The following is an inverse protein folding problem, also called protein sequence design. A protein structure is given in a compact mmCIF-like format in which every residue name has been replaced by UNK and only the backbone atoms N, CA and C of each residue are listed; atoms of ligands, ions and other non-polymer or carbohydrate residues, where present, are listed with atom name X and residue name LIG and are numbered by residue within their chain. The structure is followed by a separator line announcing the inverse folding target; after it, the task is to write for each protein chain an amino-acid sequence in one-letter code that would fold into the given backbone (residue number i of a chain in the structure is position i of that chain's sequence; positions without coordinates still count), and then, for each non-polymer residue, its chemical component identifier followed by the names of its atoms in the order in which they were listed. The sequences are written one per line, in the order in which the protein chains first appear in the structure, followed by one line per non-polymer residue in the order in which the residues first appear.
data_IF_852077811252
#
_entry.id   IF_852077811252
#
_cell.length_a   1.000
_cell.length_b   1.000
_cell.length_c   1.000
_cell.angle_alpha   90.00
_cell.angle_beta   90.00
_cell.angle_gamma   90.00
#
_symmetry.space_group_name_H-M   'P 1'
#
loop_
_entity.id
_entity.type
_entity.pdbx_description
1 polymer ?
#
# COMPACT_ATOMS: atom_id res chain seq x y z
N UNK A 1 -5.68 16.68 3.98
CA UNK A 1 -5.44 15.98 2.74
C UNK A 1 -4.81 15.00 3.21
N UNK A 2 -6.30 13.63 2.27
CA UNK A 2 -5.25 12.73 3.15
C UNK A 2 -4.46 12.14 2.54
N UNK A 3 -3.09 11.94 3.14
CA UNK A 3 -1.79 10.93 2.26
C UNK A 3 -2.38 9.69 1.84
N UNK A 4 -2.26 9.22 0.53
CA UNK A 4 -2.39 8.17 -0.08
C UNK A 4 -1.24 8.08 -0.75
N UNK A 5 -0.73 7.34 -0.46
CA UNK A 5 0.10 6.17 -1.61
C UNK A 5 0.13 5.92 -3.12
N UNK A 6 -1.43 6.11 -3.43
CA UNK A 6 -1.76 6.23 -4.58
C UNK A 6 -2.42 7.37 -5.61
N UNK A 7 -1.84 7.33 -6.37
CA UNK A 7 -2.64 8.79 -7.40
C UNK A 7 -3.38 8.74 -7.81
N UNK A 8 -4.41 7.46 -8.25
CA UNK A 8 -5.94 7.41 -7.91
C UNK A 8 -6.65 6.28 -7.12
N UNK A 9 -7.27 6.70 -5.83
CA UNK A 9 -7.77 5.40 -5.10
C UNK A 9 -9.17 5.01 -5.74
N UNK A 10 -9.72 5.76 -6.84
CA UNK A 10 -10.63 5.09 -7.34
C UNK A 10 -10.91 3.99 -8.47
N UNK A 11 -9.34 3.64 -8.73
CA UNK A 11 -8.96 2.32 -9.50
C UNK A 11 -8.65 1.31 -8.43
N UNK A 12 -8.76 1.34 -7.00
CA UNK A 12 -8.28 0.17 -5.99
C UNK A 12 -9.32 -0.77 -6.10
N UNK A 13 -9.59 -2.37 -6.07
CA UNK A 13 -10.28 -3.16 -6.16
C UNK A 13 -11.08 -2.92 -5.01
N UNK A 14 -11.05 -2.67 -3.58
CA UNK A 14 -11.96 -2.65 -2.85
C UNK A 14 -11.54 -1.73 -1.71
N UNK A 15 -12.59 -1.51 -0.84
CA UNK A 15 -12.29 -0.32 0.00
C UNK A 15 -11.17 -0.89 1.55
N UNK A 16 -10.55 -1.76 1.48
CA UNK A 16 -10.08 -1.99 2.07
C UNK A 16 -8.36 -1.29 2.03
N UNK A 17 -8.27 -1.95 0.42
CA UNK A 17 -6.77 -1.68 0.22
C UNK A 17 -7.29 -0.10 -0.02
N UNK A 18 -7.84 0.58 0.00
CA UNK A 18 -8.12 1.83 -0.23
C UNK A 18 -8.06 2.32 1.09
N UNK A 19 -8.11 2.23 2.29
CA UNK A 19 -8.34 2.37 3.47
C UNK A 19 -6.92 2.35 3.80
N UNK A 20 -6.18 1.24 3.21
CA UNK A 20 -4.93 0.93 3.74
C UNK A 20 -3.48 1.59 3.15
N UNK A 21 -3.96 2.22 1.86
CA UNK A 21 -3.18 3.12 1.28
C UNK A 21 -3.39 4.59 1.24
N UNK A 22 -4.07 5.02 2.42
CA UNK A 22 -4.61 6.30 2.67
C UNK A 22 -4.88 6.43 4.39
N UNK A 23 -3.68 5.11 4.75
CA UNK A 23 -3.34 5.32 6.50
C UNK A 23 -2.25 6.11 6.68
N UNK A 24 -3.03 7.80 7.55
CA UNK A 24 -2.73 8.54 7.97
C UNK A 24 -2.31 8.64 9.15
N UNK A 25 -0.53 8.43 9.55
CA UNK A 25 -0.12 8.27 10.77
C UNK A 25 0.53 9.47 11.90
N UNK A 26 -0.11 9.96 12.70
CA UNK A 26 0.28 11.39 13.35
C UNK A 26 1.86 11.22 13.66
N UNK A 27 2.41 10.02 13.96
CA UNK A 27 3.58 9.81 14.50
C UNK A 27 4.61 9.72 13.44
N UNK A 28 4.77 9.44 12.15
CA UNK A 28 5.40 8.66 11.53
C UNK A 28 4.77 9.46 10.16
N UNK A 29 6.03 10.05 9.48
CA UNK A 29 5.83 11.09 8.02
C UNK A 29 6.23 9.42 6.78
N UNK A 30 7.01 8.65 7.20
CA UNK A 30 6.91 7.38 5.85
C UNK A 30 6.75 6.74 6.56
N UNK A 31 5.64 6.04 5.18
CA UNK A 31 4.84 4.75 6.13
C UNK A 31 5.79 3.46 6.35
N UNK A 32 6.93 3.14 5.45
CA UNK A 32 7.87 2.38 6.27
C UNK A 32 8.51 2.38 7.71
N UNK A 33 8.09 3.32 7.84
CA UNK A 33 8.52 3.96 9.91
C UNK A 33 7.44 3.47 10.51
N UNK A 34 5.90 3.24 10.17
CA UNK A 34 4.39 2.71 10.42
C UNK A 34 4.56 1.59 10.28
N UNK A 35 4.04 0.73 11.72
CA UNK A 35 4.19 -0.80 12.07
C UNK A 35 2.62 -1.02 11.54
N UNK A 36 1.86 0.18 11.45
CA UNK A 36 0.34 -0.26 10.85
C UNK A 36 0.12 -0.16 9.47
N UNK A 37 1.28 0.54 8.81
CA UNK A 37 1.00 0.74 7.23
C UNK A 37 1.40 -0.70 7.02
N UNK A 38 0.65 -1.66 6.06
CA UNK A 38 0.54 -3.23 5.57
C UNK A 38 1.16 -2.64 4.30
N UNK A 39 0.77 -1.86 3.20
CA UNK A 39 1.11 -2.08 1.69
C UNK A 39 1.90 -0.60 1.81
N UNK A 40 2.42 -0.61 0.33
CA UNK A 40 3.28 0.32 -0.51
C UNK A 40 2.74 -0.09 -1.98
N UNK A 41 2.33 1.16 -2.51
CA UNK A 41 2.28 1.27 -3.93
C UNK A 41 3.73 2.31 -4.22
N UNK A 42 4.30 1.76 -5.56
CA UNK A 42 5.12 2.31 -6.40
C UNK A 42 4.75 2.80 -7.84
N UNK A 43 4.58 4.10 -8.18
CA UNK A 43 4.12 4.53 -8.87
C UNK A 43 5.41 4.41 -10.21
N UNK A 44 6.33 4.79 -10.09
CA UNK A 44 7.35 4.26 -11.28
C UNK A 44 7.11 2.97 -11.69
N UNK A 45 6.45 1.87 -10.97
CA UNK A 45 6.92 0.52 -11.35
C UNK A 45 5.52 0.02 -11.45
N UNK A 46 4.16 0.29 -10.73
CA UNK A 46 2.73 0.29 -10.78
C UNK A 46 2.87 -1.05 -10.34
N UNK A 47 3.52 -1.11 -8.99
CA UNK A 47 3.56 -2.45 -8.39
C UNK A 47 2.82 -1.96 -7.05
N UNK A 48 2.34 -3.07 -6.67
CA UNK A 48 1.51 -3.24 -4.71
C UNK A 48 2.99 -3.96 -4.26
N UNK A 49 3.14 -3.67 -2.98
CA UNK A 49 4.23 -4.30 -2.10
C UNK A 49 3.87 -4.46 -1.01
N UNK A 50 3.96 -5.77 -0.42
CA UNK A 50 3.35 -5.91 1.24
C UNK A 50 4.76 -5.41 2.03
N UNK A 51 4.70 -4.15 3.37
CA UNK A 51 5.86 -3.83 4.11
C UNK A 51 6.25 -5.02 4.79
N UNK A 52 7.28 -4.94 4.76
CA UNK A 52 8.01 -6.12 6.36
C UNK A 52 8.68 -6.10 7.14
N UNK A 53 8.25 -5.33 8.27
CA UNK A 53 8.84 -4.91 9.35
C UNK A 53 9.94 -5.90 10.60
N UNK A 54 10.58 -6.16 9.96
CA UNK A 54 11.72 -6.73 10.72
C UNK A 54 13.05 -6.47 10.96
N UNK A 55 13.07 -4.73 10.41
CA UNK A 55 13.66 -3.76 11.20
C UNK A 55 14.78 -3.03 10.19
N UNK A 56 14.83 -3.79 8.80
CA UNK A 56 14.85 -2.86 7.60
C UNK A 56 13.62 -2.79 6.58
N UNK A 57 14.13 -1.96 5.37
CA UNK A 57 13.21 -1.69 4.73
C UNK A 57 13.14 -2.57 3.58
N UNK A 58 12.04 -3.60 3.75
CA UNK A 58 12.06 -4.57 2.95
C UNK A 58 10.34 -4.98 2.60
N UNK A 59 10.54 -4.91 1.10
CA UNK A 59 9.01 -5.45 0.95
C UNK A 59 8.85 -6.72 0.02
N UNK A 60 7.17 -7.04 0.00
CA UNK A 60 6.90 -8.38 -0.98
C UNK A 60 6.23 -8.06 -1.76
N UNK A 61 6.55 -8.17 -3.37
CA UNK A 61 5.62 -8.02 -4.16
C UNK A 61 4.58 -9.11 -4.42
N UNK A 62 4.06 -8.15 -4.18
CA UNK A 62 1.93 -8.75 -4.58
C UNK A 62 1.66 -8.40 -5.86
N UNK A 63 0.76 -9.58 -5.98
CA UNK A 63 -0.18 -9.49 -7.63
C UNK A 63 -1.35 -9.60 -7.37
N UNK A 64 -2.37 -9.78 -5.96
CA UNK A 64 -3.04 -10.14 -5.65
C UNK A 64 -3.95 -9.08 -4.18
N UNK A 65 -4.92 -8.64 -4.59
CA UNK A 65 -5.26 -7.65 -3.14
C UNK A 65 -4.71 -8.63 -1.42
N UNK A 66 -4.54 -8.66 -1.04
CA UNK A 66 -4.57 -9.47 0.34
C UNK A 66 -6.06 -9.37 1.07
N UNK A 67 -7.25 -8.38 0.53
CA UNK A 67 -8.24 -8.10 1.28
C UNK A 67 -9.50 -9.26 0.64
N UNK A 68 -9.45 -8.87 -1.14
CA UNK A 68 -10.45 -9.27 -1.84
C UNK A 68 -10.06 -10.03 -2.93
N UNK A 69 -8.71 -10.68 -3.13
CA UNK A 69 -8.37 -11.45 -3.44
C UNK A 69 -8.13 -11.46 -5.33
N UNK A 70 -8.71 -10.01 -5.63
CA UNK A 70 -8.58 -9.47 -6.91
C UNK A 70 -7.10 -9.38 -7.67
N UNK A 71 -6.98 -9.70 -8.57
CA UNK A 71 -5.65 -9.54 -9.51
C UNK A 71 -5.77 -8.03 -9.68
N UNK A 72 -4.42 -7.74 -8.99
CA UNK A 72 -3.79 -5.91 -8.87
C UNK A 72 -2.61 -5.82 -10.45
N UNK A 73 -2.23 -7.03 -10.94
CA UNK A 73 -1.72 -6.87 -12.51
C UNK A 73 -2.88 -5.99 -13.49
N UNK A 74 -1.84 -5.16 -13.60
CA UNK A 74 -2.63 -4.05 -15.01
C UNK A 74 -1.77 -4.40 -16.17
N UNK A 75 -2.98 -4.93 -17.27
CA UNK A 75 -2.43 -4.87 -18.60
C UNK A 75 -2.52 -3.61 -19.22
#
# INVERSE_FOLDING_TARGET
MTKTQHPDPSSLCCDSMRAALQLDCESHDDPFDCPDSLIAYNEGLDQFALIVHDGERHVVLIRYCPWCGSSLLRE
#
